data_IF_119083434327
#
_entry.id   IF_119083434327
#
_cell.length_a   1.000
_cell.length_b   1.000
_cell.length_c   1.000
_cell.angle_alpha   90.00
_cell.angle_beta   90.00
_cell.angle_gamma   90.00
#
_symmetry.space_group_name_H-M   'P 1'
#
loop_
_entity.id
_entity.type
_entity.pdbx_description
1 polymer ?
#
# COMPACT_ATOMS: atom_id res chain seq x y z
N UNK A 1 16.98 10.19 25.36
CA UNK A 1 17.07 11.41 24.66
C UNK A 1 17.95 11.26 23.74
N UNK A 2 18.71 9.99 23.35
CA UNK A 2 19.30 9.76 22.47
C UNK A 2 18.84 8.56 21.60
N UNK A 3 17.99 7.93 21.84
CA UNK A 3 17.00 7.38 20.58
C UNK A 3 16.39 8.28 19.84
N UNK A 4 15.14 9.21 19.85
CA UNK A 4 14.65 9.92 19.52
C UNK A 4 15.70 10.92 18.02
N UNK A 5 17.22 10.94 19.31
CA UNK A 5 17.97 12.02 18.11
C UNK A 5 18.80 11.01 18.32
N UNK A 6 18.82 10.14 16.94
CA UNK A 6 19.94 8.69 16.65
C UNK A 6 21.00 9.43 15.74
N UNK A 7 22.22 8.88 16.46
CA UNK A 7 23.65 9.01 15.72
C UNK A 7 23.99 7.73 15.42
N UNK A 8 23.05 7.11 14.44
CA UNK A 8 23.91 5.61 14.02
C UNK A 8 25.52 5.75 13.11
N UNK A 9 25.85 7.07 12.69
CA UNK A 9 26.95 7.40 12.33
C UNK A 9 27.40 8.62 12.72
N UNK A 10 28.67 8.71 13.41
CA UNK A 10 29.37 9.28 13.84
C UNK A 10 29.77 10.67 12.41
N UNK A 11 29.59 11.92 12.50
CA UNK A 11 29.17 13.09 11.49
C UNK A 11 30.09 14.28 12.30
N UNK A 12 31.03 14.94 11.36
CA UNK A 12 31.45 16.03 12.45
C UNK A 12 31.69 16.97 10.90
N UNK A 13 30.89 17.69 11.01
CA UNK A 13 31.11 18.98 10.42
C UNK A 13 31.99 20.31 10.06
N UNK A 14 32.69 19.97 9.04
CA UNK A 14 33.83 21.58 9.25
C UNK A 14 32.95 22.53 8.71
N UNK A 15 33.43 23.20 9.92
CA UNK A 15 32.32 25.02 9.68
C UNK A 15 33.58 25.86 8.94
N UNK A 16 33.42 26.63 8.24
CA UNK A 16 34.13 27.68 7.33
C UNK A 16 33.50 29.52 7.98
N UNK A 17 34.17 29.83 8.50
CA UNK A 17 33.48 31.76 9.18
C UNK A 17 34.10 32.32 7.97
N UNK A 18 33.10 32.37 6.95
CA UNK A 18 33.04 33.60 5.84
C UNK A 18 32.13 33.75 5.51
N UNK A 19 31.64 34.86 4.92
CA UNK A 19 30.81 35.38 4.18
C UNK A 19 30.40 34.72 2.97
N UNK A 20 28.87 34.19 2.66
CA UNK A 20 28.68 33.64 1.26
C UNK A 20 27.32 33.64 1.18
N UNK A 21 26.89 32.39 0.22
CA UNK A 21 25.32 32.06 -0.30
C UNK A 21 25.57 30.28 -0.21
N UNK A 22 24.70 29.88 0.78
CA UNK A 22 24.29 28.45 0.90
C UNK A 22 23.71 28.01 -0.67
N UNK A 23 24.22 26.76 -0.99
CA UNK A 23 24.37 26.40 -2.47
C UNK A 23 22.31 25.47 -2.37
N UNK A 24 22.71 25.09 -1.03
CA UNK A 24 21.23 24.43 -1.17
C UNK A 24 19.86 25.01 -0.49
N UNK A 25 19.74 26.41 0.12
CA UNK A 25 18.61 27.19 0.15
C UNK A 25 18.56 28.13 -0.09
N UNK A 26 19.93 28.77 -0.70
CA UNK A 26 20.44 30.23 -1.44
C UNK A 26 20.58 31.63 -0.58
N UNK A 27 20.34 31.06 1.14
CA UNK A 27 20.50 32.35 2.03
C UNK A 27 21.87 32.60 1.63
N UNK A 28 22.29 33.67 2.08
CA UNK A 28 23.51 34.33 3.09
C UNK A 28 23.98 33.78 4.09
N UNK A 29 24.96 33.54 4.55
CA UNK A 29 25.87 32.90 6.11
C UNK A 29 26.82 33.48 6.20
N UNK A 30 27.27 33.88 7.49
CA UNK A 30 28.49 33.98 7.92
C UNK A 30 29.26 32.49 8.42
N UNK A 31 29.02 31.34 8.24
CA UNK A 31 29.44 29.97 8.28
C UNK A 31 29.14 29.27 7.36
N UNK A 32 29.58 28.68 7.21
CA UNK A 32 29.16 27.76 5.71
C UNK A 32 29.70 26.32 5.95
N UNK A 33 29.39 25.25 5.39
CA UNK A 33 29.92 23.96 5.86
C UNK A 33 30.15 23.63 4.71
N UNK A 34 31.35 22.74 3.79
CA UNK A 34 31.29 22.58 2.40
C UNK A 34 32.13 20.83 2.64
N UNK A 35 32.37 20.78 4.11
CA UNK A 35 32.77 19.45 4.01
C UNK A 35 32.63 18.58 5.32
N UNK A 36 32.83 17.57 5.72
CA UNK A 36 32.53 16.74 7.22
C UNK A 36 33.32 16.02 7.14
N UNK A 37 33.65 15.36 7.95
CA UNK A 37 34.32 13.93 8.48
C UNK A 37 33.35 12.69 8.96
N UNK A 38 33.30 11.66 8.26
CA UNK A 38 32.48 10.71 8.63
C UNK A 38 33.29 9.13 9.05
N UNK A 39 32.74 8.47 10.15
CA UNK A 39 33.24 7.31 10.90
C UNK A 39 31.66 6.32 10.97
N UNK A 40 32.09 5.24 10.81
CA UNK A 40 31.37 4.21 10.61
C UNK A 40 31.03 3.83 12.19
N UNK A 41 29.82 3.22 12.03
CA UNK A 41 29.23 2.55 13.90
C UNK A 41 29.29 3.80 14.99
N UNK A 42 28.51 4.11 15.13
CA UNK A 42 27.66 5.42 15.82
C UNK A 42 27.40 3.96 17.98
N UNK A 43 25.92 4.67 17.78
CA UNK A 43 25.22 4.43 18.83
C UNK A 43 24.25 3.08 18.30
N UNK A 44 24.47 1.82 18.20
CA UNK A 44 23.65 0.91 18.58
C UNK A 44 22.30 0.96 19.13
N UNK A 45 20.98 0.93 18.53
CA UNK A 45 19.82 0.48 19.08
C UNK A 45 19.09 -0.05 19.01
N UNK A 46 19.34 -1.71 18.71
CA UNK A 46 18.52 -2.89 18.14
C UNK A 46 18.59 -3.58 19.80
N UNK A 47 19.17 -3.34 20.33
CA UNK A 47 18.89 -4.31 21.70
C UNK A 47 18.01 -3.78 23.06
N UNK A 48 17.39 -2.34 22.35
CA UNK A 48 16.40 -1.83 23.19
C UNK A 48 15.38 -2.28 23.57
N UNK A 49 14.95 -3.13 22.55
CA UNK A 49 13.30 -2.86 22.10
C UNK A 49 12.24 -1.75 22.04
N UNK A 50 13.43 -0.78 21.32
CA UNK A 50 12.83 0.33 21.28
C UNK A 50 11.69 0.22 20.16
N UNK A 51 10.32 1.18 20.52
CA UNK A 51 9.72 1.28 19.17
C UNK A 51 9.49 2.68 19.21
N UNK A 52 9.97 3.20 17.94
CA UNK A 52 9.92 4.78 17.31
C UNK A 52 8.35 5.10 17.85
N UNK A 53 8.02 6.43 18.22
CA UNK A 53 6.86 6.54 18.32
C UNK A 53 6.13 7.50 16.88
N UNK A 54 6.40 7.88 15.87
CA UNK A 54 6.34 8.37 14.47
C UNK A 54 6.74 7.21 13.34
N UNK A 55 6.53 6.02 13.57
CA UNK A 55 6.78 4.98 12.64
C UNK A 55 5.88 3.55 12.69
N UNK A 56 5.17 3.33 11.94
CA UNK A 56 4.49 1.83 12.21
C UNK A 56 5.26 0.46 12.31
N UNK A 57 5.46 -0.37 12.97
CA UNK A 57 6.23 -1.22 13.49
C UNK A 57 5.21 -2.83 12.72
N UNK A 58 6.02 -4.07 12.21
CA UNK A 58 5.61 -5.25 12.18
C UNK A 58 6.00 -6.23 13.33
N UNK A 59 5.28 -7.47 13.30
CA UNK A 59 5.97 -8.66 14.19
C UNK A 59 6.95 -9.33 13.66
N UNK A 60 7.50 -9.56 13.84
CA UNK A 60 8.34 -10.96 13.42
C UNK A 60 9.11 -11.87 14.43
N UNK A 61 8.98 -12.83 14.21
CA UNK A 61 9.04 -13.61 15.48
C UNK A 61 8.71 -13.10 16.35
N UNK A 62 9.63 -13.24 17.42
CA UNK A 62 9.48 -12.14 18.92
C UNK A 62 9.89 -11.08 18.58
N UNK A 63 10.48 -10.33 17.46
CA UNK A 63 10.82 -9.09 17.34
C UNK A 63 9.85 -7.33 16.89
N UNK A 64 9.82 -6.50 16.94
CA UNK A 64 9.39 -5.38 16.16
C UNK A 64 10.36 -5.03 15.39
N UNK A 65 9.69 -4.97 14.15
CA UNK A 65 10.48 -4.26 13.30
C UNK A 65 9.35 -2.85 12.28
N UNK A 66 10.56 -1.81 12.39
CA UNK A 66 9.73 -0.59 11.44
C UNK A 66 9.34 -0.60 10.28
N UNK A 67 8.31 -0.27 9.75
CA UNK A 67 8.33 -1.04 8.17
C UNK A 67 8.91 0.45 7.53
N UNK A 68 9.69 -0.26 6.29
CA UNK A 68 10.74 0.58 5.46
C UNK A 68 9.50 0.86 4.02
N UNK A 69 9.99 2.00 3.49
CA UNK A 69 9.11 1.85 1.60
C UNK A 69 9.60 0.92 1.42
N UNK A 70 8.91 0.45 0.26
CA UNK A 70 8.93 -0.60 -0.43
C UNK A 70 9.25 0.35 -1.84
N UNK A 71 9.96 -0.43 -3.01
CA UNK A 71 9.46 -0.03 -4.65
C UNK A 71 8.13 -0.44 -4.90
N UNK A 72 7.88 0.80 -5.76
CA UNK A 72 6.59 1.40 -5.64
C UNK A 72 5.62 2.51 -4.99
N UNK A 73 5.88 2.43 -3.70
CA UNK A 73 5.59 3.43 -2.81
C UNK A 73 4.93 3.51 -1.86
N UNK A 74 4.12 4.44 -0.76
CA UNK A 74 3.32 4.27 0.20
C UNK A 74 1.84 4.35 -0.55
N UNK A 75 1.20 3.71 -0.75
CA UNK A 75 -0.16 3.07 -1.59
C UNK A 75 -0.89 3.00 -0.64
N UNK A 76 -2.12 3.13 -1.07
CA UNK A 76 -3.28 2.93 -0.25
C UNK A 76 -3.65 1.02 0.39
N UNK A 77 -2.54 0.25 -0.29
CA UNK A 77 -3.29 -1.01 0.35
C UNK A 77 -2.54 -1.10 1.85
N UNK A 78 -1.40 0.07 1.89
CA UNK A 78 -0.72 0.17 3.06
C UNK A 78 -1.65 0.85 4.58
N UNK A 79 -2.82 1.14 3.87
CA UNK A 79 -3.64 2.36 4.52
C UNK A 79 -4.05 1.57 5.73
N UNK A 80 -4.53 0.44 5.95
CA UNK A 80 -4.89 -0.13 7.19
C UNK A 80 -3.85 -0.20 8.45
N UNK A 81 -2.80 -1.12 8.03
CA UNK A 81 -1.18 -0.80 8.67
C UNK A 81 -0.92 0.54 9.28
N UNK A 82 -1.45 1.47 8.38
CA UNK A 82 -0.56 3.04 8.85
C UNK A 82 -1.35 3.53 9.96
N UNK A 83 -2.86 3.58 9.42
CA UNK A 83 -3.93 3.94 10.17
C UNK A 83 -4.65 3.53 11.54
N UNK A 84 -4.79 2.10 11.06
CA UNK A 84 -5.75 1.16 12.35
C UNK A 84 -4.28 0.45 13.07
N UNK A 85 -3.74 -0.33 12.45
CA UNK A 85 -2.85 -1.34 12.50
C UNK A 85 -3.19 -2.57 12.88
N UNK A 86 -2.97 -3.78 13.91
CA UNK A 86 -3.79 -4.91 14.37
C UNK A 86 -2.79 -5.78 15.06
N UNK A 87 -2.92 -5.15 16.51
CA UNK A 87 -2.21 -4.86 17.78
C UNK A 87 -1.10 -6.36 17.78
N UNK A 88 -1.50 -7.64 17.13
CA UNK A 88 -0.61 -8.66 17.44
C UNK A 88 0.34 -9.02 16.35
N UNK A 89 0.06 -8.73 15.48
CA UNK A 89 0.96 -8.52 13.95
C UNK A 89 1.73 -7.33 13.62
N UNK A 90 1.24 -6.29 13.41
CA UNK A 90 1.55 -5.17 13.19
C UNK A 90 0.65 -3.75 14.05
N UNK A 91 1.83 -2.57 14.26
CA UNK A 91 0.97 -1.85 14.70
C UNK A 91 1.54 -0.06 13.99
N UNK A 92 0.10 0.76 14.09
CA UNK A 92 0.13 1.76 13.56
C UNK A 92 1.01 2.48 14.64
N UNK A 93 1.59 4.26 13.99
CA UNK A 93 2.95 4.95 14.97
C UNK A 93 1.94 5.26 15.98
N UNK A 94 2.95 5.38 17.34
CA UNK A 94 1.93 5.64 18.70
C UNK A 94 1.29 7.35 18.72
N UNK A 95 1.95 7.79 17.42
CA UNK A 95 1.04 9.23 17.47
C UNK A 95 0.07 9.44 16.95
N UNK A 96 -0.45 8.04 15.88
CA UNK A 96 -1.43 8.08 15.11
C UNK A 96 -2.24 7.11 16.07
N UNK A 97 -2.22 6.46 16.78
CA UNK A 97 -2.62 5.44 17.87
C UNK A 97 -3.21 6.63 19.01
N UNK A 98 -2.81 7.86 19.51
CA UNK A 98 -3.02 8.62 20.45
C UNK A 98 -3.88 9.76 19.72
N UNK A 99 -3.27 9.70 18.35
CA UNK A 99 -5.28 10.47 17.65
C UNK A 99 -6.54 9.75 17.61
N UNK A 100 -6.45 8.39 17.33
CA UNK A 100 -7.28 7.61 17.05
C UNK A 100 -8.92 8.25 18.44
N UNK A 101 -8.16 8.48 19.48
CA UNK A 101 -8.91 8.97 20.85
C UNK A 101 -9.03 10.06 20.83
N UNK A 102 -9.13 11.24 19.62
CA UNK A 102 -9.01 12.29 20.30
C UNK A 102 -10.35 13.38 19.33
N UNK A 103 -10.93 13.27 20.14
CA UNK A 103 -12.67 13.54 19.01
C UNK A 103 -12.86 15.29 19.18
N UNK A 104 -12.67 15.93 18.24
CA UNK A 104 -12.69 16.83 17.98
C UNK A 104 -13.27 16.78 16.70
N UNK A 105 -15.12 17.88 16.68
CA UNK A 105 -16.26 17.47 16.25
C UNK A 105 -15.61 18.60 14.70
N UNK A 106 -15.54 18.34 13.13
CA UNK A 106 -15.59 18.65 12.00
C UNK A 106 -14.05 19.03 12.18
N UNK A 107 -13.21 18.06 12.84
CA UNK A 107 -11.70 17.99 12.29
C UNK A 107 -11.39 17.14 10.87
N UNK A 108 -10.73 17.40 9.70
CA UNK A 108 -10.37 16.38 9.33
C UNK A 108 -8.73 16.43 9.24
N UNK A 109 -8.91 15.10 9.34
CA UNK A 109 -7.12 15.11 9.62
C UNK A 109 -6.46 13.86 8.31
N UNK A 110 -5.42 14.61 7.94
CA UNK A 110 -4.84 13.34 7.15
C UNK A 110 -3.55 12.84 7.93
N UNK A 111 -3.10 11.54 7.01
CA UNK A 111 -2.03 11.12 8.03
C UNK A 111 -0.85 11.41 6.98
N UNK A 112 0.26 11.90 6.64
CA UNK A 112 1.19 12.56 6.10
C UNK A 112 2.50 11.46 6.59
N UNK A 113 2.63 10.43 5.48
CA UNK A 113 3.54 9.36 5.00
C UNK A 113 4.89 9.58 4.85
N UNK A 114 6.38 9.13 4.92
CA UNK A 114 7.19 9.26 4.09
C UNK A 114 8.52 8.68 4.35
N UNK A 115 9.16 8.26 3.41
CA UNK A 115 10.71 7.86 3.56
C UNK A 115 11.54 6.98 2.48
N UNK A 116 12.88 6.61 2.66
CA UNK A 116 13.78 6.32 1.62
C UNK A 116 13.19 4.98 1.37
N UNK A 117 13.01 4.23 0.15
CA UNK A 117 13.44 2.98 -0.08
C UNK A 117 14.91 2.74 -0.10
N UNK A 118 15.54 1.75 0.52
CA UNK A 118 16.99 1.71 0.83
C UNK A 118 17.11 0.36 -0.04
N UNK A 119 18.29 0.50 -0.64
CA UNK A 119 19.14 -1.00 -0.75
C UNK A 119 20.01 -1.20 -0.28
N UNK A 120 20.67 -2.02 0.36
CA UNK A 120 21.93 -2.24 0.76
C UNK A 120 22.66 -0.48 1.08
N UNK A 121 22.14 -0.06 1.93
CA UNK A 121 22.76 1.44 2.31
C UNK A 121 22.79 2.30 1.23
N UNK A 122 22.09 2.00 0.11
CA UNK A 122 21.76 3.20 -1.02
C UNK A 122 20.16 3.70 -1.05
N UNK A 123 20.37 4.81 -0.79
CA UNK A 123 18.47 5.60 -1.39
C UNK A 123 18.37 5.27 -2.44
N UNK A 124 17.03 4.67 -3.16
CA UNK A 124 16.94 4.33 -4.30
C UNK A 124 15.63 5.60 -5.12
N UNK A 125 14.70 5.63 -3.23
CA UNK A 125 14.02 6.42 -4.05
C UNK A 125 13.28 7.11 -2.64
N UNK A 126 12.92 8.51 -2.45
CA UNK A 126 12.27 9.29 -1.55
C UNK A 126 10.54 8.93 -1.83
N UNK A 127 10.03 8.33 -0.84
CA UNK A 127 8.62 8.31 -1.03
C UNK A 127 7.88 9.14 -0.08
N UNK A 128 6.89 9.37 -0.37
CA UNK A 128 5.95 10.43 0.49
C UNK A 128 4.24 10.45 -0.17
N UNK A 129 3.25 9.97 0.89
CA UNK A 129 1.97 10.40 0.37
C UNK A 129 1.28 10.70 1.65
N UNK A 130 0.10 11.05 1.38
CA UNK A 130 -0.92 12.04 2.08
C UNK A 130 -1.91 10.76 1.89
N UNK A 131 -2.65 10.43 3.20
CA UNK A 131 -4.05 9.54 3.26
C UNK A 131 -4.78 10.23 4.13
N UNK A 132 -5.91 10.05 4.15
CA UNK A 132 -7.07 10.18 4.71
C UNK A 132 -6.87 9.68 5.82
N UNK A 133 -7.31 9.97 7.24
CA UNK A 133 -7.53 9.55 8.66
C UNK A 133 -9.12 9.54 9.15
N UNK A 134 -9.44 8.35 9.15
CA UNK A 134 -10.96 8.41 9.31
C UNK A 134 -11.15 8.36 10.84
N UNK A 135 -11.62 9.21 11.93
CA UNK A 135 -12.45 8.66 13.43
C UNK A 135 -12.79 7.98 13.43
N UNK A 136 -13.05 6.79 13.99
CA UNK A 136 -13.64 5.80 14.51
C UNK A 136 -14.38 5.79 15.61
N UNK A 137 -15.54 5.71 16.00
CA UNK A 137 -15.81 5.21 17.39
C UNK A 137 -15.69 4.28 17.67
N UNK A 138 -14.79 3.77 18.80
CA UNK A 138 -14.70 2.16 19.68
C UNK A 138 -15.90 1.08 19.57
N UNK A 139 -17.11 1.82 19.60
CA UNK A 139 -18.17 0.83 19.22
C UNK A 139 -18.03 0.21 17.77
N UNK A 140 -17.49 1.19 16.96
CA UNK A 140 -17.69 0.53 15.08
C UNK A 140 -16.35 0.28 14.84
N UNK A 141 -15.45 0.53 15.54
CA UNK A 141 -14.20 0.02 14.84
C UNK A 141 -14.01 -1.37 14.44
N UNK A 142 -14.08 -1.97 15.23
CA UNK A 142 -14.11 -3.63 14.86
C UNK A 142 -14.59 -4.04 13.18
N UNK A 143 -16.01 -3.41 13.58
CA UNK A 143 -17.02 -3.47 12.17
C UNK A 143 -16.39 -2.45 10.72
N UNK A 144 -15.98 -1.38 11.16
CA UNK A 144 -15.03 -0.73 9.86
C UNK A 144 -14.05 -1.67 9.47
N UNK A 145 -13.17 -1.89 10.70
CA UNK A 145 -11.54 -3.23 10.17
C UNK A 145 -12.27 -3.92 8.99
N UNK A 146 -12.71 -4.37 9.82
CA UNK A 146 -13.44 -5.91 9.02
C UNK A 146 -13.87 -5.77 7.64
N UNK A 147 -14.95 -4.32 6.76
CA UNK A 147 -15.00 -4.09 5.88
C UNK A 147 -14.13 -3.48 5.20
N UNK A 148 -13.28 -2.64 6.09
CA UNK A 148 -11.69 -2.04 5.21
C UNK A 148 -11.31 -3.79 4.64
N UNK A 149 -10.48 -4.44 5.33
CA UNK A 149 -10.20 -5.70 5.16
C UNK A 149 -10.19 -6.23 3.98
N UNK A 150 -11.75 -6.71 3.62
CA UNK A 150 -12.70 -7.62 3.01
C UNK A 150 -12.32 -6.49 1.29
N UNK A 151 -12.24 -5.05 1.56
CA UNK A 151 -11.79 -4.50 0.48
C UNK A 151 -10.55 -4.55 -0.25
N UNK A 152 -9.60 -4.28 1.02
CA UNK A 152 -7.99 -4.51 0.58
C UNK A 152 -7.99 -5.88 0.23
N UNK A 153 -8.38 -7.14 0.61
CA UNK A 153 -7.83 -8.21 0.11
C UNK A 153 -8.46 -8.57 -0.93
N UNK A 154 -9.74 -8.00 -1.11
CA UNK A 154 -10.46 -8.40 -2.92
C UNK A 154 -9.50 -7.29 -3.74
N UNK A 155 -8.78 -6.36 -3.65
CA UNK A 155 -7.90 -5.56 -4.05
C UNK A 155 -6.61 -6.34 -4.44
N UNK A 156 -6.26 -7.05 -3.77
CA UNK A 156 -4.89 -7.73 -3.82
C UNK A 156 -5.11 -9.17 -4.51
N UNK A 157 -6.23 -9.61 -4.49
CA UNK A 157 -6.99 -10.66 -5.57
C UNK A 157 -6.90 -10.26 -6.90
N UNK A 158 -7.60 -9.41 -7.07
CA UNK A 158 -7.74 -8.84 -8.85
C UNK A 158 -6.22 -8.62 -8.97
N UNK A 159 -5.82 -7.67 -8.45
CA UNK A 159 -4.16 -7.35 -8.83
C UNK A 159 -3.21 -8.64 -8.93
N UNK A 160 -3.33 -9.42 -7.92
CA UNK A 160 -2.69 -10.97 -8.59
C UNK A 160 -3.27 -11.66 -9.96
N UNK A 161 -4.81 -11.41 -9.76
CA UNK A 161 -5.21 -12.29 -11.24
C UNK A 161 -4.78 -11.62 -12.27
N UNK A 162 -4.69 -9.93 -12.30
CA UNK A 162 -4.18 -8.81 -13.92
C UNK A 162 -2.62 -9.24 -14.13
N UNK A 163 -1.80 -9.32 -13.13
CA UNK A 163 -0.33 -10.12 -13.26
C UNK A 163 -0.55 -11.26 -13.74
N UNK A 164 -0.83 -12.35 -13.22
CA UNK A 164 -1.13 -13.58 -13.60
C UNK A 164 -1.43 -13.33 -15.38
N UNK A 165 -2.72 -12.90 -15.60
CA UNK A 165 -2.93 -13.11 -17.01
C UNK A 165 -2.37 -12.24 -17.68
N UNK A 166 -1.53 -11.20 -17.76
CA UNK A 166 -0.66 -10.43 -18.31
C UNK A 166 0.48 -11.53 -18.70
N UNK A 167 0.84 -12.10 -17.94
CA UNK A 167 2.12 -13.20 -17.92
C UNK A 167 1.52 -14.20 -19.21
N UNK A 168 0.77 -14.45 -18.67
CA UNK A 168 -0.03 -15.36 -19.65
C UNK A 168 -0.41 -15.16 -21.28
N UNK A 169 -0.36 -13.43 -21.30
CA UNK A 169 -0.65 -12.96 -22.54
C UNK A 169 0.64 -13.05 -23.27
N UNK A 170 1.85 -12.51 -22.09
CA UNK A 170 3.49 -12.23 -23.02
C UNK A 170 3.95 -13.90 -23.21
N UNK A 171 3.71 -14.41 -21.92
CA UNK A 171 4.83 -15.79 -21.90
C UNK A 171 3.96 -17.19 -22.82
N UNK A 172 4.76 -17.53 -23.54
CA UNK A 172 4.61 -19.11 -23.98
C UNK A 172 5.19 -19.80 -22.70
N UNK A 173 4.60 -21.43 -22.42
CA UNK A 173 4.76 -22.07 -21.52
C UNK A 173 6.15 -22.71 -21.70
N UNK A 174 6.63 -22.51 -22.68
CA UNK A 174 8.70 -22.98 -23.11
C UNK A 174 9.52 -21.59 -22.36
N UNK A 175 8.59 -20.43 -22.38
CA UNK A 175 9.79 -19.70 -21.85
C UNK A 175 9.40 -18.93 -20.48
N UNK A 176 10.14 -19.56 -19.52
CA UNK A 176 9.50 -19.05 -18.07
C UNK A 176 10.48 -17.99 -17.91
N UNK A 177 10.71 -17.29 -18.05
CA UNK A 177 11.74 -15.90 -18.10
C UNK A 177 10.80 -15.05 -17.28
N UNK A 178 10.89 -15.26 -15.74
CA UNK A 178 10.26 -14.25 -14.46
C UNK A 178 10.52 -12.48 -15.10
N UNK A 179 9.91 -12.28 -15.81
CA UNK A 179 10.06 -10.89 -15.76
C UNK A 179 9.26 -9.96 -14.90
N UNK A 180 9.69 -9.22 -14.31
CA UNK A 180 9.26 -8.00 -13.11
C UNK A 180 8.02 -7.49 -13.58
N UNK A 181 6.98 -7.72 -12.96
CA UNK A 181 5.81 -7.38 -13.23
C UNK A 181 5.05 -6.56 -12.25
N UNK A 182 5.77 -5.98 -10.92
CA UNK A 182 5.65 -4.87 -9.77
C UNK A 182 5.14 -3.23 -10.89
N UNK A 183 5.50 -3.24 -11.65
CA UNK A 183 4.97 -2.04 -12.37
C UNK A 183 3.80 -2.09 -12.11
N UNK A 184 3.05 -3.31 -12.77
CA UNK A 184 1.31 -3.92 -12.88
C UNK A 184 0.52 -3.15 -11.48
N UNK A 185 0.89 -3.28 -10.51
CA UNK A 185 0.78 -3.29 -9.52
C UNK A 185 0.21 -2.10 -8.57
N UNK A 186 1.41 -1.65 -9.33
CA UNK A 186 1.62 0.49 -9.05
C UNK A 186 0.66 0.95 -9.12
N UNK A 187 0.78 0.53 -10.87
CA UNK A 187 -0.13 0.97 -11.80
C UNK A 187 -2.11 1.11 -11.37
N UNK A 188 -1.96 -0.22 -10.74
CA UNK A 188 -3.65 -1.01 -10.39
C UNK A 188 -4.08 -0.11 -9.10
N UNK A 189 -3.23 -0.31 -8.47
CA UNK A 189 -3.13 0.97 -6.93
C UNK A 189 -3.76 2.22 -6.91
N UNK A 190 -2.42 2.86 -7.65
CA UNK A 190 -2.90 4.33 -8.28
C UNK A 190 -4.30 4.78 -8.96
N UNK A 191 -4.63 3.43 -9.86
CA UNK A 191 -5.54 3.83 -10.84
C UNK A 191 -7.39 3.66 -9.94
N UNK A 192 -7.00 3.07 -8.45
CA UNK A 192 -8.60 2.49 -8.22
C UNK A 192 -8.10 3.49 -6.92
N UNK A 193 -7.09 4.34 -6.29
CA UNK A 193 -7.02 4.98 -4.96
C UNK A 193 -7.84 6.03 -4.41
N UNK A 194 -8.12 6.49 -5.21
CA UNK A 194 -9.54 7.85 -5.43
C UNK A 194 -10.66 6.84 -4.66
N UNK A 195 -11.02 6.07 -5.69
CA UNK A 195 -12.09 5.19 -5.26
C UNK A 195 -12.24 4.33 -4.09
N UNK A 196 -11.18 4.16 -3.48
CA UNK A 196 -10.95 3.03 -2.05
C UNK A 196 -11.10 4.33 -0.98
N UNK A 197 -10.37 5.63 -1.09
CA UNK A 197 -10.75 6.58 0.05
C UNK A 197 -12.12 6.59 -0.23
N UNK A 198 -13.42 7.02 -1.06
CA UNK A 198 -14.16 7.56 -1.30
C UNK A 198 -14.86 6.23 -0.62
N UNK A 199 -14.80 4.79 -1.03
CA UNK A 199 -15.27 3.86 -0.61
C UNK A 199 -15.41 3.63 1.02
N UNK A 200 -13.92 3.47 1.39
CA UNK A 200 -13.78 3.52 3.16
C UNK A 200 -14.64 4.89 4.01
N UNK A 201 -14.77 5.67 3.16
CA UNK A 201 -15.67 6.94 3.40
C UNK A 201 -16.84 6.98 3.61
N UNK A 202 -17.78 6.01 2.76
CA UNK A 202 -18.89 5.82 2.67
C UNK A 202 -19.14 4.92 3.67
N UNK A 203 -18.32 3.85 4.00
CA UNK A 203 -18.37 2.55 4.35
C UNK A 203 -18.48 3.16 6.45
N UNK A 204 -18.06 4.46 6.68
CA UNK A 204 -17.71 5.11 7.69
C UNK A 204 -19.11 5.97 7.89
N UNK A 205 -19.75 6.36 7.19
CA UNK A 205 -21.02 7.08 6.71
C UNK A 205 -22.08 6.38 6.99
N UNK A 206 -22.06 5.20 6.79
CA UNK A 206 -23.00 4.26 6.66
C UNK A 206 -23.32 3.50 8.29
N UNK A 207 -21.94 3.12 8.79
CA UNK A 207 -21.92 2.79 9.88
C UNK A 207 -22.36 3.98 11.37
N UNK A 208 -22.26 5.35 10.86
CA UNK A 208 -22.45 6.13 11.63
C UNK A 208 -23.83 6.66 11.57
N UNK A 209 -24.61 6.11 9.97
CA UNK A 209 -26.13 6.46 9.97
C UNK A 209 -26.55 4.98 10.62
N UNK A 210 -25.95 3.68 11.04
CA UNK A 210 -26.21 2.73 11.15
C UNK A 210 -26.85 1.64 10.28
N UNK A 211 -26.52 1.93 9.28
CA UNK A 211 -26.66 0.86 8.00
C UNK A 211 -25.93 -0.12 8.03
N UNK A 212 -26.09 -1.27 8.04
CA UNK A 212 -25.15 -2.20 8.08
C UNK A 212 -24.84 -3.27 7.32
N UNK A 213 -25.78 -2.88 5.46
CA UNK A 213 -25.34 -3.32 4.91
C UNK A 213 -24.80 -2.51 3.78
N UNK A 214 -23.24 -3.09 3.41
CA UNK A 214 -22.49 -3.05 2.74
C UNK A 214 -22.41 -3.87 1.10
N UNK A 215 -23.36 -4.36 0.68
CA UNK A 215 -23.17 -5.11 -0.39
C UNK A 215 -22.91 -4.40 -1.25
N UNK A 216 -24.04 -3.72 -2.00
CA UNK A 216 -24.05 -2.68 -2.58
C UNK A 216 -22.79 -1.49 -2.74
N UNK A 217 -22.26 -1.46 -2.03
CA UNK A 217 -20.73 -0.56 -2.04
C UNK A 217 -20.25 -1.69 -2.53
N UNK A 218 -19.70 -2.86 -2.24
CA UNK A 218 -19.27 -3.94 -2.20
C UNK A 218 -19.16 -4.47 -3.97
N UNK A 219 -20.38 -4.35 -4.29
CA UNK A 219 -20.35 -5.25 -5.79
C UNK A 219 -19.75 -3.69 -6.63
N UNK A 220 -20.15 -2.58 -6.40
CA UNK A 220 -19.47 -1.33 -7.08
C UNK A 220 -18.14 -1.71 -6.67
N UNK A 221 -17.34 -1.89 -5.96
CA UNK A 221 -16.23 -1.90 -5.88
C UNK A 221 -15.48 -2.99 -6.57
N UNK A 222 -15.83 -4.11 -7.03
CA UNK A 222 -15.82 -5.13 -7.23
C UNK A 222 -16.18 -4.79 -8.77
N UNK A 223 -16.87 -4.66 -9.74
CA UNK A 223 -17.03 -4.04 -10.93
C UNK A 223 -15.92 -2.66 -11.04
N UNK A 224 -15.59 -1.86 -10.10
CA UNK A 224 -14.72 -1.09 -10.12
C UNK A 224 -13.05 -1.62 -10.55
N UNK A 225 -12.59 -3.30 -9.79
CA UNK A 225 -11.47 -3.57 -9.48
C UNK A 225 -11.42 -4.10 -11.24
N UNK A 226 -12.66 -5.12 -10.95
CA UNK A 226 -12.49 -5.97 -12.00
C UNK A 226 -11.87 -5.04 -13.94
N UNK A 227 -13.11 -4.13 -13.46
CA UNK A 227 -12.60 -2.91 -15.08
C UNK A 227 -11.44 -1.83 -15.18
N UNK A 228 -11.42 -1.72 -13.79
CA UNK A 228 -9.45 -0.95 -14.04
C UNK A 228 -8.62 -2.37 -14.34
N UNK A 229 -8.53 -3.83 -13.85
CA UNK A 229 -7.69 -4.54 -14.17
C UNK A 229 -7.75 -5.31 -15.45
N UNK A 230 -8.78 -5.00 -16.12
CA UNK A 230 -9.31 -5.43 -17.61
C UNK A 230 -8.61 -4.26 -18.77
N UNK A 231 -8.52 -2.52 -18.31
CA UNK A 231 -8.14 -1.91 -18.51
C UNK A 231 -6.57 -2.10 -18.75
N UNK A 232 -5.87 -1.75 -17.62
CA UNK A 232 -4.49 -2.57 -18.15
C UNK A 232 -4.06 -3.62 -18.36
N UNK A 233 -4.69 -4.79 -18.50
CA UNK A 233 -4.48 -6.06 -19.33
C UNK A 233 -4.40 -5.03 -20.71
N UNK A 234 -5.40 -4.66 -21.24
CA UNK A 234 -5.55 -4.36 -22.56
C UNK A 234 -4.64 -3.38 -22.97
N UNK A 235 -3.74 -2.56 -22.09
CA UNK A 235 -2.82 -1.49 -22.25
C UNK A 235 -1.54 -2.53 -22.42
N UNK A 236 -1.03 -3.39 -21.36
CA UNK A 236 -0.03 -4.06 -21.35
C UNK A 236 0.21 -5.57 -22.47
N UNK A 237 -1.17 -5.68 -22.64
CA UNK A 237 -1.40 -6.95 -23.41
C UNK A 237 -0.96 -7.17 -25.19
N UNK A 238 -1.06 -5.80 -25.54
CA UNK A 238 -0.71 -5.09 -27.26
C UNK A 238 1.01 -5.07 -26.99
N UNK A 239 1.59 -5.07 -26.12
CA UNK A 239 3.27 -4.76 -26.18
C UNK A 239 3.79 -6.01 -25.88
N UNK A 240 3.35 -7.52 -26.32
CA UNK A 240 3.79 -8.37 -26.82
C UNK A 240 4.37 -8.50 -27.82
N UNK A 241 5.08 -9.20 -28.47
CA UNK A 241 5.76 -9.34 -30.03
C UNK A 241 4.21 -10.34 -30.99
N UNK A 242 4.02 -9.04 -32.17
CA UNK A 242 2.69 -9.85 -32.89
C UNK A 242 3.42 -11.13 -34.09
N UNK A 243 3.02 -12.10 -32.86
CA UNK A 243 3.09 -13.67 -34.01
C UNK A 243 1.40 -13.95 -33.81
N UNK A 244 0.78 -14.54 -34.84
CA UNK A 244 -0.47 -15.00 -34.95
C UNK A 244 -0.92 -15.57 -33.87
N UNK A 245 0.25 -16.59 -33.50
CA UNK A 245 -0.43 -17.78 -31.94
C UNK A 245 -0.94 -16.95 -31.13
N UNK A 246 -0.29 -15.56 -30.98
CA UNK A 246 -0.53 -15.09 -29.61
C UNK A 246 -1.85 -13.89 -29.13
N UNK A 247 -2.54 -13.79 -30.43
CA UNK A 247 -3.95 -13.16 -30.58
C UNK A 247 -4.72 -14.30 -29.44
N UNK A 248 -4.88 -15.59 -30.03
CA UNK A 248 -5.58 -16.24 -29.05
C UNK A 248 -5.41 -16.58 -27.69
N UNK A 249 -4.17 -15.94 -27.44
CA UNK A 249 -3.87 -16.69 -26.11
C UNK A 249 -4.05 -15.23 -25.64
N UNK A 250 -4.03 -14.26 -25.99
CA UNK A 250 -4.40 -12.38 -25.34
C UNK A 250 -5.68 -12.51 -25.28
N UNK A 251 -6.37 -12.86 -26.01
CA UNK A 251 -7.95 -13.27 -25.83
C UNK A 251 -8.43 -14.25 -24.34
N UNK A 252 -7.93 -15.52 -25.01
CA UNK A 252 -8.01 -16.62 -23.49
C UNK A 252 -7.92 -15.65 -22.17
N UNK A 253 -6.25 -15.29 -22.34
CA UNK A 253 -6.09 -14.55 -20.81
C UNK A 253 -7.47 -13.63 -20.55
N UNK A 254 -7.38 -12.71 -21.48
CA UNK A 254 -8.07 -11.51 -21.15
C UNK A 254 -9.66 -11.90 -20.39
N UNK A 255 -10.21 -12.93 -21.38
CA UNK A 255 -11.58 -13.40 -20.60
C UNK A 255 -11.55 -14.29 -19.35
N UNK A 256 -10.44 -14.87 -19.39
CA UNK A 256 -9.73 -15.71 -18.19
C UNK A 256 -9.82 -14.56 -16.74
N UNK A 257 -9.42 -13.73 -17.04
CA UNK A 257 -8.58 -12.55 -16.49
C UNK A 257 -10.42 -12.04 -15.13
N UNK A 258 -11.44 -11.78 -16.60
CA UNK A 258 -13.05 -11.15 -16.37
C UNK A 258 -13.79 -12.13 -15.24
N UNK A 259 -13.47 -13.66 -15.71
CA UNK A 259 -14.34 -14.26 -14.77
C UNK A 259 -13.67 -14.74 -13.58
N UNK A 260 -12.11 -14.85 -13.56
CA UNK A 260 -11.68 -14.97 -12.34
C UNK A 260 -11.68 -13.97 -10.84
N UNK A 261 -12.06 -12.39 -11.68
CA UNK A 261 -12.09 -11.45 -11.02
C UNK A 261 -13.24 -11.40 -10.27
N UNK A 262 -14.66 -11.88 -11.07
CA UNK A 262 -15.93 -11.77 -10.21
C UNK A 262 -16.32 -13.49 -10.07
N UNK A 263 -15.45 -14.03 -9.38
CA UNK A 263 -15.90 -15.93 -9.02
C UNK A 263 -16.23 -15.62 -8.02
N UNK A 264 -17.09 -16.98 -7.90
CA UNK A 264 -17.10 -16.89 -6.18
C UNK A 264 -16.23 -16.42 -5.17
N UNK A 265 -14.62 -16.93 -5.42
CA UNK A 265 -13.69 -16.87 -4.47
C UNK A 265 -13.44 -15.40 -4.16
N UNK A 266 -12.76 -14.42 -5.38
CA UNK A 266 -13.15 -13.21 -4.91
C UNK A 266 -14.48 -12.33 -4.28
N UNK A 267 -15.70 -12.87 -4.84
CA UNK A 267 -16.96 -12.44 -3.74
C UNK A 267 -16.91 -12.75 -2.50
N UNK A 268 -16.51 -14.03 -2.18
CA UNK A 268 -16.56 -14.40 -0.93
C UNK A 268 -15.49 -13.86 -0.02
N UNK A 269 -13.96 -13.53 -0.79
CA UNK A 269 -12.96 -12.18 0.20
C UNK A 269 -13.91 -11.14 0.24
N UNK A 270 -14.89 -10.57 -0.36
CA UNK A 270 -15.25 -9.28 -0.13
C UNK A 270 -16.20 -9.47 0.83
N UNK A 271 -16.71 -10.26 0.96
CA UNK A 271 -17.75 -10.77 1.93
C UNK A 271 -19.00 -10.66 1.64
N UNK A 272 -19.30 -11.05 -0.33
CA UNK A 272 -20.13 -10.97 -0.93
C UNK A 272 -20.92 -12.37 -0.69
N UNK A 273 -22.35 -12.83 -0.81
CA UNK A 273 -23.16 -13.72 -0.93
C UNK A 273 -22.69 -13.83 -2.53
N UNK A 274 -22.70 -15.54 -2.03
CA UNK A 274 -22.68 -16.13 -3.66
C UNK A 274 -23.72 -17.17 -3.51
N UNK A 275 -25.02 -16.83 -4.86
CA UNK A 275 -25.57 -18.10 -4.86
C UNK A 275 -25.37 -19.56 -5.40
N UNK A 276 -25.63 -20.55 -4.39
CA UNK A 276 -25.73 -21.97 -4.77
C UNK A 276 -25.33 -22.60 -5.92
N UNK A 277 -24.68 -22.90 -6.75
CA UNK A 277 -24.51 -23.37 -8.22
C UNK A 277 -25.52 -24.44 -8.28
N UNK A 278 -26.63 -23.99 -8.85
CA UNK A 278 -27.34 -25.71 -9.00
C UNK A 278 -26.81 -26.73 -9.72
N UNK A 279 -26.66 -27.54 -8.81
CA UNK A 279 -26.02 -28.71 -9.40
C UNK A 279 -26.54 -29.63 -11.50
N UNK A 280 -25.04 -29.77 -11.57
CA UNK A 280 -25.25 -30.24 -13.26
C UNK A 280 -26.20 -30.93 -12.77
N UNK A 281 -27.61 -30.76 -14.04
CA UNK A 281 -28.59 -31.69 -14.47
C UNK A 281 -27.64 -32.94 -15.16
N UNK A 282 -28.20 -34.08 -14.21
CA UNK A 282 -27.83 -35.51 -14.44
C UNK A 282 -28.20 -35.55 -15.89
N UNK A 283 -26.98 -35.60 -16.97
CA UNK A 283 -27.09 -36.51 -17.78
C UNK A 283 -27.68 -37.30 -18.13
N UNK A 284 -28.89 -38.40 -18.13
CA UNK A 284 -28.82 -39.61 -18.04
C UNK A 284 -28.57 -39.71 -19.94
#
# INVERSE_FOLDING_TARGET
>A
MSVYWSYPRRILLRKDVENGICDVCNRSSSVLVRSYHTKTYGLSYSEGGWIHPLSPYYKSKESWFPYHPQPGGILYQYWQTIALGKEQEDQAALVIRRFLNRKIPGEQTSILTFGYDMDNMKARCWYESEIPFFNISSDKIEKFEEQVSQILNASTEVKKNLRQAVRNAWLDKKNDSKGDLTFLDVSFLKDTENSFYDLIRNVQENLISGVADFAALKETWLKLLNESACKLFDQYADSGSFEFENIERIVKARKNLKISNLDSKTRIILGLIVSEKTSKRNKK
#
